data_IF_989838388470
#
_entry.id   IF_989838388470
#
_cell.length_a   1.000
_cell.length_b   1.000
_cell.length_c   1.000
_cell.angle_alpha   90.00
_cell.angle_beta   90.00
_cell.angle_gamma   90.00
#
_symmetry.space_group_name_H-M   'P 1'
#
loop_
_entity.id
_entity.type
_entity.pdbx_description
1 polymer ?
#
# COMPACT_ATOMS: atom_id res chain seq x y z
N UNK A 1 7.43 14.95 7.92
CA UNK A 1 5.76 16.01 7.70
C UNK A 1 4.84 15.51 6.38
N UNK A 2 5.27 15.49 4.79
CA UNK A 2 4.47 14.91 4.56
C UNK A 2 4.68 13.01 4.29
N UNK A 3 3.74 12.60 4.63
CA UNK A 3 3.76 10.84 4.44
C UNK A 3 3.85 10.29 3.09
N UNK A 4 4.19 9.05 2.77
CA UNK A 4 4.34 8.96 1.09
C UNK A 4 2.80 8.58 0.37
N UNK A 5 2.11 8.45 0.93
CA UNK A 5 0.76 8.13 0.22
C UNK A 5 0.70 9.86 -0.20
N UNK A 6 0.78 10.52 0.99
CA UNK A 6 -0.18 11.99 0.50
C UNK A 6 0.98 12.41 -0.67
N UNK A 7 2.19 12.68 -0.77
CA UNK A 7 3.59 12.44 -1.90
C UNK A 7 2.95 12.43 -3.05
N UNK A 8 2.32 10.41 -3.08
CA UNK A 8 1.74 9.69 -4.41
C UNK A 8 1.10 10.66 -5.06
N UNK A 9 0.13 10.72 -3.94
CA UNK A 9 -1.63 11.68 -4.45
C UNK A 9 -1.36 12.82 -4.93
N UNK A 10 -0.13 13.95 -4.63
CA UNK A 10 0.24 14.51 -5.24
C UNK A 10 0.94 14.30 -6.51
N UNK A 11 1.50 13.30 -6.35
CA UNK A 11 2.24 13.06 -8.41
C UNK A 11 0.72 12.68 -8.84
N UNK A 12 -0.14 11.53 -8.52
CA UNK A 12 -1.23 11.49 -9.32
C UNK A 12 -2.07 13.45 -9.74
N UNK A 13 -1.79 13.95 -9.08
CA UNK A 13 -2.80 14.74 -8.90
C UNK A 13 -1.91 15.82 -10.12
N UNK A 14 -0.73 15.95 -9.99
CA UNK A 14 0.31 16.55 -11.16
C UNK A 14 -0.03 16.09 -12.45
N UNK A 15 0.02 15.19 -12.34
CA UNK A 15 -0.17 14.11 -13.37
C UNK A 15 -1.43 14.31 -14.04
N UNK A 16 -2.42 13.99 -13.51
CA UNK A 16 -3.90 14.50 -14.00
C UNK A 16 -3.77 15.98 -14.92
N UNK A 17 -3.28 16.90 -14.51
CA UNK A 17 -3.31 18.06 -14.61
C UNK A 17 -2.81 18.60 -15.65
N UNK A 18 -1.48 17.99 -15.88
CA UNK A 18 -0.41 17.74 -17.24
C UNK A 18 -1.22 17.34 -18.40
N UNK A 19 -2.11 16.04 -18.02
CA UNK A 19 -3.17 15.70 -19.26
C UNK A 19 -4.22 16.31 -19.30
N UNK A 20 -4.38 17.68 -18.83
CA UNK A 20 -6.22 17.96 -19.01
C UNK A 20 -7.14 16.98 -18.51
N UNK A 21 -6.68 16.55 -17.83
CA UNK A 21 -7.92 14.99 -17.04
C UNK A 21 -8.54 15.91 -16.05
N UNK A 22 -9.95 15.77 -16.10
CA UNK A 22 -10.81 16.48 -14.87
C UNK A 22 -10.61 15.50 -13.74
N UNK A 23 -9.70 16.29 -12.54
CA UNK A 23 -9.97 15.80 -11.26
C UNK A 23 -11.08 15.16 -10.53
N UNK A 24 -12.06 15.50 -10.98
CA UNK A 24 -13.45 15.32 -10.32
C UNK A 24 -14.01 14.47 -11.28
N UNK A 25 -13.27 13.75 -12.32
CA UNK A 25 -13.65 11.93 -12.54
C UNK A 25 -13.86 10.87 -11.64
N UNK A 26 -14.98 10.18 -11.83
CA UNK A 26 -15.05 9.07 -11.12
C UNK A 26 -13.62 8.15 -10.99
N UNK A 27 -13.05 7.77 -12.00
CA UNK A 27 -11.67 7.14 -12.43
C UNK A 27 -10.64 8.13 -11.26
N UNK A 28 -10.39 9.18 -11.41
CA UNK A 28 -9.51 9.96 -10.80
C UNK A 28 -9.59 9.67 -9.18
N UNK A 29 -10.95 10.23 -8.65
CA UNK A 29 -11.33 9.74 -7.50
C UNK A 29 -10.96 8.55 -6.55
N UNK A 30 -11.31 7.42 -7.57
CA UNK A 30 -10.85 6.06 -7.33
C UNK A 30 -9.69 5.73 -7.15
N UNK A 31 -9.45 6.08 -8.00
CA UNK A 31 -7.51 5.29 -8.27
C UNK A 31 -6.68 6.33 -6.53
N UNK A 32 -7.01 8.01 -6.37
CA UNK A 32 -6.84 8.39 -5.36
C UNK A 32 -7.15 7.88 -3.93
N UNK A 33 -8.46 7.51 -4.29
CA UNK A 33 -8.96 6.24 -2.50
C UNK A 33 -8.10 5.46 -2.84
N UNK A 34 -7.96 4.33 -4.16
CA UNK A 34 -7.41 3.38 -3.94
C UNK A 34 -5.50 3.34 -2.79
N UNK A 35 -5.03 4.79 -3.62
CA UNK A 35 -3.90 4.93 -3.02
C UNK A 35 -3.90 5.42 -1.61
N UNK A 36 -4.69 6.27 -1.41
CA UNK A 36 -4.73 7.07 -0.06
C UNK A 36 -5.49 5.57 1.02
N UNK A 37 -6.20 4.73 1.21
CA UNK A 37 -6.50 3.76 1.66
C UNK A 37 -5.95 2.59 1.98
N UNK A 38 -4.98 2.47 1.35
CA UNK A 38 -4.53 0.76 0.95
C UNK A 38 -3.43 0.56 2.11
N UNK A 39 -3.15 1.59 3.34
CA UNK A 39 -2.82 1.31 4.22
C UNK A 39 -3.83 0.32 5.46
N UNK A 40 -4.80 0.16 4.97
CA UNK A 40 -6.23 -0.21 5.91
C UNK A 40 -6.88 0.19 7.08
N UNK A 41 -5.64 0.19 7.70
CA UNK A 41 -6.07 0.91 9.49
C UNK A 41 -5.81 2.27 9.56
N UNK A 42 -6.37 2.66 10.47
CA UNK A 42 -5.59 4.01 10.98
C UNK A 42 -4.96 4.27 11.71
N UNK A 43 -4.42 3.17 12.02
CA UNK A 43 -2.90 2.35 13.26
C UNK A 43 -1.80 2.69 12.38
N UNK A 44 -2.18 2.38 10.83
CA UNK A 44 -1.16 2.09 10.23
C UNK A 44 -0.51 3.61 9.31
N UNK A 45 -1.39 4.73 9.67
CA UNK A 45 -1.25 5.79 8.82
C UNK A 45 -2.18 6.07 7.83
N UNK A 46 -3.09 5.04 7.69
CA UNK A 46 -4.27 5.31 6.59
C UNK A 46 -5.32 6.19 7.35
N UNK A 47 -5.41 7.23 6.26
CA UNK A 47 -6.32 8.49 6.59
C UNK A 47 -7.71 7.91 6.23
N UNK A 48 -8.28 6.78 5.71
CA UNK A 48 -9.53 6.57 5.49
C UNK A 48 -9.47 4.70 5.38
N UNK A 49 -9.79 3.76 6.21
CA UNK A 49 -10.26 2.75 5.37
C UNK A 49 -10.57 1.99 3.93
N UNK A 50 -10.58 1.06 3.00
CA UNK A 50 -10.89 0.71 1.86
C UNK A 50 -11.63 0.78 1.85
N UNK A 51 -12.85 0.85 1.16
CA UNK A 51 -14.38 1.14 0.52
C UNK A 51 -14.47 0.83 -1.06
N UNK A 52 -13.42 0.47 -1.83
CA UNK A 52 -13.55 -0.53 -2.28
C UNK A 52 -12.69 -1.65 -3.04
N UNK A 53 -12.86 -2.64 -3.78
CA UNK A 53 -11.89 -3.99 -3.31
C UNK A 53 -10.96 -3.91 -4.60
N UNK A 54 -10.60 -2.92 -4.97
CA UNK A 54 -9.31 -2.77 -5.85
C UNK A 54 -8.74 -2.20 -4.29
N UNK A 55 -8.74 -1.46 -3.15
CA UNK A 55 -7.99 -0.94 -2.16
C UNK A 55 -8.00 -1.89 -1.05
N UNK A 56 -9.24 -3.03 -0.94
CA UNK A 56 -8.72 -3.86 -0.10
C UNK A 56 -7.73 -4.96 -0.50
N UNK A 57 -8.02 -5.23 -1.96
CA UNK A 57 -6.71 -6.29 -2.61
C UNK A 57 -5.34 -5.53 -2.73
N UNK A 58 -4.97 -4.46 -3.13
CA UNK A 58 -3.40 -3.73 -2.65
C UNK A 58 -3.62 -3.69 -1.02
N UNK A 59 -4.29 -3.39 0.00
CA UNK A 59 -3.79 -3.59 0.99
C UNK A 59 -4.00 -4.94 1.33
N UNK A 60 -4.20 -5.95 1.22
CA UNK A 60 -4.11 -7.08 1.63
C UNK A 60 -2.69 -7.82 0.79
N UNK A 61 -2.58 -7.31 -0.32
CA UNK A 61 -0.88 -7.96 -1.10
C UNK A 61 0.15 -6.94 -0.32
N UNK A 62 0.24 -5.53 0.14
CA UNK A 62 1.30 -4.82 0.72
C UNK A 62 1.55 -5.66 2.10
N UNK A 63 0.19 -6.04 3.11
CA UNK A 63 0.47 -7.07 3.94
C UNK A 63 1.09 -8.30 4.27
N UNK A 64 1.13 -8.49 2.86
CA UNK A 64 1.78 -10.21 2.64
C UNK A 64 2.89 -10.00 1.65
N UNK A 65 3.35 -9.20 1.26
CA UNK A 65 4.33 -8.74 0.99
C UNK A 65 5.72 -8.21 2.07
N UNK A 66 4.92 -7.40 3.05
CA UNK A 66 6.19 -7.23 3.97
C UNK A 66 6.08 -8.77 4.98
N UNK A 67 5.14 -9.53 5.03
CA UNK A 67 4.87 -10.70 5.97
C UNK A 67 6.26 -11.54 5.08
N UNK A 68 6.36 -11.58 3.38
CA UNK A 68 6.81 -12.32 2.76
C UNK A 68 8.61 -11.81 3.15
N UNK A 69 8.52 -10.58 3.25
CA UNK A 69 10.08 -9.61 3.14
C UNK A 69 10.67 -10.26 4.86
N UNK A 70 9.69 -10.12 5.82
CA UNK A 70 10.52 -11.06 7.03
C UNK A 70 10.52 -12.05 6.78
N UNK A 71 9.80 -13.63 6.29
CA UNK A 71 10.28 -14.57 6.05
C UNK A 71 11.68 -14.55 5.12
N UNK A 72 11.92 -13.71 3.84
CA UNK A 72 12.82 -14.39 3.40
C UNK A 72 14.23 -13.78 4.16
N UNK A 73 13.93 -12.50 5.00
CA UNK A 73 14.86 -12.36 6.27
C UNK A 73 15.33 -13.65 7.17
N UNK A 74 14.20 -14.04 7.47
CA UNK A 74 14.06 -14.99 8.30
C UNK A 74 14.68 -16.15 7.75
N UNK A 75 14.67 -16.78 6.45
CA UNK A 75 15.51 -17.76 5.84
C UNK A 75 17.13 -17.55 5.28
N UNK A 76 17.39 -16.15 5.10
CA UNK A 76 18.34 -15.99 5.17
C UNK A 76 19.72 -16.02 6.48
N UNK A 77 19.28 -16.54 7.59
CA UNK A 77 19.59 -16.67 8.17
C UNK A 77 19.59 -17.98 8.77
N UNK A 78 19.30 -19.15 8.17
CA UNK A 78 19.43 -20.42 8.93
C UNK A 78 19.90 -21.49 7.73
N UNK A 79 20.56 -22.68 7.66
CA UNK A 79 21.28 -23.13 6.76
C UNK A 79 20.39 -24.61 6.68
N UNK A 80 20.55 -25.05 5.03
CA UNK A 80 19.89 -26.01 4.34
C UNK A 80 19.51 -27.06 4.69
N UNK A 81 18.13 -27.46 5.24
CA UNK A 81 17.43 -28.59 5.89
C UNK A 81 16.88 -27.98 7.22
N UNK A 82 17.44 -26.61 7.19
CA UNK A 82 16.67 -25.92 8.95
C UNK A 82 15.37 -24.87 8.61
N UNK A 83 15.03 -25.19 10.04
CA UNK A 83 13.64 -23.67 9.46
C UNK A 83 14.06 -22.94 10.14
N UNK A 84 12.95 -21.52 9.74
CA UNK A 84 13.15 -20.54 10.63
C UNK A 84 12.47 -20.80 11.73
N UNK A 85 12.99 -19.73 12.54
CA UNK A 85 12.33 -19.46 13.90
C UNK A 85 11.13 -18.81 13.68
N UNK A 86 9.92 -18.46 14.71
CA UNK A 86 8.61 -18.39 14.53
C UNK A 86 8.67 -16.41 14.50
N UNK A 87 7.91 -16.03 12.75
CA UNK A 87 7.90 -14.77 12.35
C UNK A 87 6.75 -14.25 13.48
N UNK A 88 6.96 -13.26 13.58
CA UNK A 88 5.59 -12.26 14.33
C UNK A 88 5.31 -11.33 13.02
N UNK A 89 4.37 -11.36 12.13
CA UNK A 89 4.14 -10.47 11.58
C UNK A 89 2.93 -9.75 11.81
#
# INVERSE_FOLDING_TARGET
LIGHIALIDSEITKAVMELGIDDTREEVVLLRHVILSHHGLLEYGSPVRPRVMEAEIIHMIDNLDASMMMMTTALALVDEGEMTNKVFA
#
